data_IF_009807321840
#
_entry.id   IF_009807321840
#
_cell.length_a   1.000
_cell.length_b   1.000
_cell.length_c   1.000
_cell.angle_alpha   90.00
_cell.angle_beta   90.00
_cell.angle_gamma   90.00
#
_symmetry.space_group_name_H-M   'P 1'
#
loop_
_entity.id
_entity.type
_entity.pdbx_description
1 polymer ?
#
# COMPACT_ATOMS: atom_id res chain seq x y z
N UNK A 1 12.30 24.07 19.75
CA UNK A 1 13.28 23.30 18.89
C UNK A 1 12.03 23.56 17.79
N UNK A 2 12.06 23.83 16.22
CA UNK A 2 11.05 23.76 15.23
C UNK A 2 11.53 22.63 14.78
N UNK A 3 10.69 21.60 14.42
CA UNK A 3 10.79 20.29 13.11
C UNK A 3 10.78 21.30 11.98
N UNK A 4 12.00 21.27 11.33
CA UNK A 4 12.32 21.53 10.11
C UNK A 4 11.65 20.37 8.97
N UNK A 5 10.47 21.01 8.82
CA UNK A 5 9.56 20.16 7.56
C UNK A 5 9.97 19.86 6.06
N UNK A 6 10.85 18.67 6.08
CA UNK A 6 10.95 18.11 5.21
C UNK A 6 9.99 18.45 4.15
N UNK A 7 10.51 18.92 3.09
CA UNK A 7 9.97 19.43 1.30
C UNK A 7 8.63 18.13 1.05
N UNK A 8 7.48 18.59 1.27
CA UNK A 8 6.56 17.62 0.66
C UNK A 8 6.88 16.62 -0.46
N UNK A 9 7.98 16.12 -0.93
CA UNK A 9 7.75 15.29 -2.16
C UNK A 9 6.51 15.01 -2.91
N UNK A 10 5.94 15.23 -3.80
CA UNK A 10 4.32 14.48 -4.17
C UNK A 10 4.71 13.18 -4.27
N UNK A 11 3.67 12.53 -4.64
CA UNK A 11 3.64 10.89 -4.23
C UNK A 11 3.64 10.33 -5.85
N UNK A 12 3.93 11.05 -7.06
CA UNK A 12 4.56 10.78 -8.05
C UNK A 12 6.08 10.93 -8.44
N UNK A 13 6.55 11.84 -7.59
CA UNK A 13 7.68 12.22 -7.24
C UNK A 13 8.55 11.45 -6.47
N UNK A 14 7.84 11.12 -5.61
CA UNK A 14 8.09 10.19 -4.75
C UNK A 14 8.33 8.36 -5.19
N UNK A 15 7.13 7.79 -5.75
CA UNK A 15 7.12 7.00 -6.23
C UNK A 15 8.58 6.77 -7.74
N UNK A 16 8.60 7.57 -8.39
CA UNK A 16 9.74 8.07 -9.65
C UNK A 16 10.94 7.69 -8.77
N UNK A 17 11.28 8.61 -7.62
CA UNK A 17 12.13 8.56 -6.60
C UNK A 17 13.05 6.46 -6.59
N UNK A 18 11.75 6.31 -5.67
CA UNK A 18 11.77 5.17 -5.07
C UNK A 18 12.39 4.05 -6.34
N UNK A 19 11.21 4.10 -7.20
CA UNK A 19 11.29 3.09 -8.29
C UNK A 19 13.14 3.25 -9.18
N UNK A 20 13.61 4.42 -8.99
CA UNK A 20 15.01 4.96 -9.39
C UNK A 20 15.97 3.82 -8.62
N UNK A 21 15.85 4.75 -7.34
CA UNK A 21 17.17 5.05 -6.69
C UNK A 21 17.30 3.90 -5.36
N UNK A 22 15.73 3.26 -4.83
CA UNK A 22 15.89 2.26 -4.20
C UNK A 22 16.31 1.18 -4.37
N UNK A 23 17.15 0.17 -3.44
CA UNK A 23 17.55 -0.96 -4.52
C UNK A 23 16.66 -2.13 -3.60
N UNK A 24 15.71 -2.60 -4.67
CA UNK A 24 15.21 -3.07 -4.34
C UNK A 24 15.65 -4.86 -5.19
N UNK A 25 16.76 -5.12 -5.66
CA UNK A 25 17.38 -6.11 -5.69
C UNK A 25 17.22 -7.74 -5.12
N UNK A 26 17.59 -7.69 -4.13
CA UNK A 26 17.05 -8.05 -3.17
C UNK A 26 15.45 -8.86 -2.82
N UNK A 27 14.89 -8.06 -3.51
CA UNK A 27 13.23 -8.12 -2.73
C UNK A 27 13.06 -9.57 -3.94
N UNK A 28 13.71 -8.71 -5.58
CA UNK A 28 12.92 -9.35 -6.86
C UNK A 28 13.78 -10.53 -7.02
N UNK A 29 15.31 -10.58 -6.08
CA UNK A 29 15.99 -11.63 -6.51
C UNK A 29 14.96 -12.96 -5.60
N UNK A 30 14.29 -12.55 -4.29
CA UNK A 30 13.16 -13.50 -3.57
C UNK A 30 12.33 -14.12 -3.98
N UNK A 31 11.77 -12.93 -4.66
CA UNK A 31 10.00 -13.42 -5.65
C UNK A 31 10.23 -14.23 -6.63
N UNK A 32 11.45 -13.87 -7.16
CA UNK A 32 11.72 -14.97 -8.43
C UNK A 32 12.03 -16.52 -8.37
N UNK A 33 12.77 -16.67 -7.26
CA UNK A 33 13.62 -17.70 -6.48
C UNK A 33 12.50 -18.76 -5.81
N UNK A 34 11.64 -17.68 -5.24
CA UNK A 34 10.53 -18.30 -4.51
C UNK A 34 9.48 -18.62 -5.75
N UNK A 35 9.07 -18.31 -6.61
CA UNK A 35 8.56 -18.17 -7.70
C UNK A 35 6.47 -18.06 -7.65
N UNK A 36 6.93 -16.71 -6.38
CA UNK A 36 5.83 -15.86 -5.99
C UNK A 36 5.37 -15.16 -7.29
N UNK A 37 5.97 -15.12 -8.08
CA UNK A 37 5.22 -13.89 -8.86
C UNK A 37 5.92 -14.57 -10.90
N UNK A 38 5.09 -14.01 -11.48
CA UNK A 38 5.22 -14.80 -12.20
C UNK A 38 6.19 -14.52 -13.85
N UNK A 39 5.98 -13.20 -14.18
CA UNK A 39 6.67 -12.52 -15.35
C UNK A 39 7.02 -11.33 -15.56
N UNK A 40 6.44 -10.02 -14.59
CA UNK A 40 6.71 -8.83 -14.48
C UNK A 40 7.02 -8.03 -13.51
N UNK A 41 8.15 -8.51 -12.84
CA UNK A 41 8.87 -8.16 -11.65
C UNK A 41 9.40 -6.29 -11.41
N UNK A 42 9.60 -6.01 -12.84
CA UNK A 42 9.82 -4.35 -13.24
C UNK A 42 8.22 -3.62 -12.65
N UNK A 43 7.33 -4.01 -13.50
CA UNK A 43 6.17 -3.42 -13.90
C UNK A 43 5.59 -3.68 -12.00
N UNK A 44 5.72 -4.57 -11.61
CA UNK A 44 5.66 -4.91 -10.38
C UNK A 44 6.00 -4.19 -9.14
N UNK A 45 7.30 -3.62 -9.16
CA UNK A 45 8.29 -2.64 -8.57
C UNK A 45 7.57 -1.12 -8.66
N UNK A 46 7.35 -0.89 -10.27
CA UNK A 46 6.53 0.58 -10.26
C UNK A 46 5.17 0.24 -9.54
N UNK A 47 4.35 -0.68 -9.32
CA UNK A 47 3.21 -1.03 -9.03
C UNK A 47 3.25 -0.55 -7.63
N UNK A 48 4.35 -1.24 -6.67
CA UNK A 48 4.59 -1.42 -5.19
C UNK A 48 5.36 0.19 -5.31
N UNK A 49 5.71 0.54 -5.85
CA UNK A 49 6.17 2.38 -5.58
C UNK A 49 5.19 3.30 -5.71
N UNK A 50 3.90 3.06 -6.84
CA UNK A 50 2.82 4.01 -7.05
C UNK A 50 2.30 3.69 -5.27
N UNK A 51 1.31 2.93 -5.15
CA UNK A 51 0.77 2.64 -4.10
C UNK A 51 1.89 3.31 -2.99
N UNK A 52 2.87 2.81 -2.46
CA UNK A 52 3.50 2.88 -1.05
C UNK A 52 3.37 4.52 -1.20
N UNK A 53 3.95 5.17 -2.00
CA UNK A 53 4.09 6.91 -2.30
C UNK A 53 3.00 7.56 -1.73
N UNK A 54 1.61 6.96 -1.69
CA UNK A 54 0.55 7.32 -1.37
C UNK A 54 0.31 7.66 0.20
N UNK A 55 1.49 6.46 1.27
CA UNK A 55 0.91 6.98 2.65
C UNK A 55 1.20 8.83 3.17
N UNK A 56 1.95 8.92 2.72
CA UNK A 56 2.76 10.74 3.08
C UNK A 56 1.47 11.51 2.72
N UNK A 57 0.44 11.48 1.89
CA UNK A 57 -0.84 11.73 1.55
C UNK A 57 -2.14 11.61 1.81
N UNK A 58 -2.06 10.31 2.83
CA UNK A 58 -3.49 10.21 3.13
C UNK A 58 -4.03 10.84 3.88
N UNK A 59 -5.26 11.63 3.90
CA UNK A 59 -6.05 12.60 5.10
C UNK A 59 -6.22 11.45 6.18
N UNK A 60 -6.52 12.65 7.51
CA UNK A 60 -7.57 11.83 8.31
C UNK A 60 -8.89 11.10 7.76
N UNK A 61 -8.91 10.18 8.59
CA UNK A 61 -10.08 8.95 8.29
C UNK A 61 -10.08 8.82 6.27
N UNK A 62 -9.37 9.08 5.78
CA UNK A 62 -9.04 8.02 4.24
C UNK A 62 -8.82 7.04 4.40
N UNK A 63 -9.83 5.86 4.12
CA UNK A 63 -9.48 4.93 3.94
C UNK A 63 -8.36 4.39 2.71
N UNK A 64 -7.37 3.47 2.67
CA UNK A 64 -6.31 3.18 1.74
C UNK A 64 -6.16 1.83 1.90
N UNK A 65 -6.30 0.45 0.93
CA UNK A 65 -6.60 -0.39 0.99
C UNK A 65 -5.32 -1.22 -0.20
N UNK A 66 -4.61 -2.45 0.28
CA UNK A 66 -3.41 -3.35 -0.37
C UNK A 66 -4.78 -4.91 -0.91
N UNK A 67 -4.92 -5.45 -2.11
CA UNK A 67 -5.21 -6.37 -2.81
C UNK A 67 -4.37 -7.34 -2.54
N UNK A 68 -5.22 -8.96 -2.22
CA UNK A 68 -4.45 -9.99 -2.05
C UNK A 68 -4.23 -9.92 -3.67
N UNK A 69 -3.20 -9.88 -3.97
CA UNK A 69 -2.31 -9.95 -5.48
C UNK A 69 -0.87 -9.86 -5.47
N UNK A 70 -0.14 -9.74 -6.73
CA UNK A 70 1.45 -9.50 -6.73
C UNK A 70 1.81 -8.84 -5.98
N UNK A 71 1.11 -7.47 -5.96
CA UNK A 71 1.46 -6.01 -5.08
C UNK A 71 1.74 -6.58 -3.56
N UNK A 72 0.69 -6.95 -2.69
CA UNK A 72 0.96 -7.77 -2.20
C UNK A 72 1.93 -8.48 -1.61
N UNK A 73 2.32 -9.59 -2.43
CA UNK A 73 3.42 -10.40 -2.59
C UNK A 73 4.44 -9.86 -2.21
N UNK A 74 4.77 -8.84 -3.38
CA UNK A 74 5.74 -7.59 -3.38
C UNK A 74 6.04 -7.03 -1.92
N UNK A 75 4.97 -6.61 -1.47
CA UNK A 75 5.14 -5.93 0.08
C UNK A 75 5.46 -7.01 1.13
N UNK A 76 5.07 -8.26 0.90
CA UNK A 76 4.98 -9.57 1.83
C UNK A 76 6.69 -9.87 1.52
N UNK A 77 7.36 -9.46 0.77
CA UNK A 77 8.96 -10.42 0.38
C UNK A 77 9.38 -9.27 1.31
N UNK A 78 9.33 -7.76 0.80
CA UNK A 78 9.69 -6.80 1.26
C UNK A 78 10.13 -6.86 3.04
N UNK A 79 8.45 -6.70 2.94
CA UNK A 79 8.65 -7.05 4.79
C UNK A 79 9.67 -8.21 5.51
N UNK A 80 9.46 -9.30 5.32
CA UNK A 80 10.28 -10.54 5.48
C UNK A 80 11.96 -9.97 5.88
N UNK A 81 12.55 -8.87 4.27
CA UNK A 81 13.70 -8.75 4.57
C UNK A 81 14.00 -7.03 5.09
N UNK A 82 13.67 -7.84 6.63
CA UNK A 82 13.15 -6.33 7.73
C UNK A 82 14.43 -5.51 7.33
N UNK A 83 15.54 -5.69 7.18
CA UNK A 83 16.29 -4.22 7.12
C UNK A 83 16.18 -3.43 6.06
N UNK A 84 15.68 -4.03 4.43
CA UNK A 84 15.45 -2.87 3.98
C UNK A 84 14.09 -2.32 3.95
N UNK A 85 12.85 -3.31 4.47
CA UNK A 85 11.86 -2.46 4.91
C UNK A 85 12.00 -1.17 5.97
N UNK A 86 12.69 -1.53 6.79
CA UNK A 86 13.07 -0.09 7.69
C UNK A 86 13.93 0.81 7.17
N UNK A 87 14.80 0.40 6.40
CA UNK A 87 15.59 2.00 5.71
C UNK A 87 14.44 2.07 4.51
N UNK A 88 13.40 1.92 3.72
CA UNK A 88 12.33 1.99 2.89
C UNK A 88 11.66 3.18 4.03
N UNK A 89 11.16 2.49 4.99
CA UNK A 89 9.95 3.34 5.84
C UNK A 89 10.77 4.57 6.22
N UNK A 90 11.74 4.48 7.21
CA UNK A 90 12.59 5.61 7.55
C UNK A 90 12.77 6.70 7.08
N UNK A 91 13.58 6.27 5.64
CA UNK A 91 14.49 6.83 5.25
C UNK A 91 13.01 8.11 4.19
N UNK A 92 12.44 7.52 3.59
CA UNK A 92 11.12 8.05 2.88
C UNK A 92 9.68 8.22 3.80
N UNK A 93 9.20 7.88 4.93
CA UNK A 93 8.30 8.23 5.65
C UNK A 93 8.52 8.40 6.82
N UNK A 94 9.27 7.85 7.41
CA UNK A 94 9.47 8.23 9.14
C UNK A 94 8.80 7.95 9.80
N UNK A 95 8.13 6.80 9.20
CA UNK A 95 6.82 6.06 10.02
C UNK A 95 7.11 4.59 9.64
N UNK A 96 6.66 3.46 9.87
CA UNK A 96 6.67 1.81 9.42
C UNK A 96 5.47 2.16 8.88
N UNK A 97 4.94 1.33 7.73
CA UNK A 97 4.21 0.96 7.09
C UNK A 97 3.40 -0.48 7.33
N UNK A 98 2.39 -0.45 8.62
CA UNK A 98 2.13 -2.00 9.22
C UNK A 98 1.36 -2.60 8.03
N UNK A 99 1.71 -4.22 7.77
CA UNK A 99 0.94 -4.55 7.37
C UNK A 99 -0.08 -5.50 7.87
N UNK A 100 -1.77 -5.51 8.37
CA UNK A 100 -2.03 -6.45 9.34
C UNK A 100 -3.17 -6.78 8.24
N UNK A 101 -2.77 -8.05 7.87
CA UNK A 101 -3.47 -8.99 7.00
C UNK A 101 -4.82 -8.69 7.37
N UNK A 102 -5.98 -8.25 6.63
CA UNK A 102 -7.61 -8.76 7.52
C UNK A 102 -7.57 -10.47 6.88
N UNK A 103 -7.99 -11.06 7.83
CA UNK A 103 -9.03 -12.18 7.27
C UNK A 103 -10.02 -12.18 6.30
N UNK A 104 -9.94 -13.22 5.42
CA UNK A 104 -11.00 -13.49 4.54
C UNK A 104 -12.21 -12.96 4.57
N UNK A 105 -12.98 -13.11 5.84
CA UNK A 105 -14.38 -12.36 5.83
C UNK A 105 -14.22 -10.65 6.21
N UNK A 106 -13.67 -9.89 5.45
CA UNK A 106 -13.51 -8.57 5.49
C UNK A 106 -14.72 -7.74 5.71
N UNK A 107 -14.82 -6.98 6.59
CA UNK A 107 -16.23 -6.44 6.95
C UNK A 107 -16.33 -5.46 5.70
N UNK A 108 -17.81 -5.25 5.58
CA UNK A 108 -18.98 -4.49 4.71
C UNK A 108 -18.30 -3.03 4.39
N UNK A 109 -17.52 -2.71 5.15
CA UNK A 109 -16.77 -1.37 5.03
C UNK A 109 -15.58 -1.58 4.29
N UNK A 110 -15.22 -2.45 3.85
CA UNK A 110 -13.49 -2.60 2.90
C UNK A 110 -14.17 -2.58 1.44
N UNK A 111 -15.55 -3.19 1.15
CA UNK A 111 -15.29 -2.89 -0.55
C UNK A 111 -15.64 -1.69 -0.85
N UNK A 112 -15.72 -0.87 0.07
CA UNK A 112 -15.52 0.88 -0.32
C UNK A 112 -13.91 1.63 -0.71
N UNK A 113 -13.38 0.68 0.09
CA UNK A 113 -11.99 1.00 0.08
C UNK A 113 -11.10 0.58 -0.91
N UNK A 114 -11.52 -0.05 -2.07
CA UNK A 114 -10.96 -0.15 -3.16
C UNK A 114 -11.29 0.78 -3.89
N UNK A 115 -12.59 1.14 -4.07
CA UNK A 115 -12.91 1.83 -5.36
C UNK A 115 -11.74 3.50 -5.08
N UNK A 116 -12.13 3.76 -3.91
CA UNK A 116 -11.64 5.20 -2.81
C UNK A 116 -9.95 4.99 -2.79
N UNK A 117 -9.42 3.68 -3.31
CA UNK A 117 -8.01 3.66 -2.88
C UNK A 117 -7.69 3.70 -4.89
N UNK A 118 -8.19 3.58 -5.61
CA UNK A 118 -8.12 3.02 -7.78
C UNK A 118 -8.53 4.68 -7.47
N UNK A 119 -9.29 5.56 -7.07
CA UNK A 119 -9.54 6.90 -7.14
C UNK A 119 -8.09 7.75 -6.63
N UNK A 120 -7.92 7.79 -5.39
CA UNK A 120 -6.91 8.53 -5.26
C UNK A 120 -5.38 8.40 -6.12
N UNK A 121 -5.53 7.09 -6.64
CA UNK A 121 -4.04 6.20 -7.64
C UNK A 121 -4.30 7.16 -8.61
N UNK A 122 -5.75 7.17 -9.02
CA UNK A 122 -5.56 7.81 -10.74
C UNK A 122 -5.58 8.79 -10.70
N UNK A 123 -6.01 9.77 -9.68
CA UNK A 123 -6.02 10.81 -9.55
C UNK A 123 -4.43 11.36 -9.69
N UNK A 124 -3.65 10.41 -8.67
CA UNK A 124 -2.09 11.25 -8.73
C UNK A 124 -1.21 10.79 -9.50
N UNK A 125 -1.73 9.82 -10.51
CA UNK A 125 -0.57 8.98 -11.59
C UNK A 125 -1.21 9.38 -12.82
N UNK A 126 -2.76 9.22 -13.02
CA UNK A 126 -3.57 9.45 -14.53
C UNK A 126 -2.97 8.50 -15.10
N UNK A 127 -2.28 8.44 -16.35
CA UNK A 127 -2.52 7.40 -17.12
C UNK A 127 -0.93 6.85 -17.20
N UNK A 128 -0.46 7.22 -16.31
CA UNK A 128 0.81 6.41 -15.92
C UNK A 128 1.09 5.73 -14.69
N UNK A 129 -0.54 5.50 -14.17
CA UNK A 129 -0.54 4.59 -12.89
C UNK A 129 -0.81 3.26 -13.67
N UNK A 130 0.26 2.65 -13.16
CA UNK A 130 0.22 0.76 -13.42
C UNK A 130 -0.81 -0.19 -13.65
N UNK A 131 -0.50 -0.91 -15.11
CA UNK A 131 -1.78 -1.40 -15.44
C UNK A 131 -2.08 -3.10 -14.01
N UNK A 132 -1.25 -2.81 -13.70
CA UNK A 132 -1.86 -3.71 -12.27
C UNK A 132 -2.54 -2.76 -11.50
N UNK A 133 -2.45 -1.96 -10.69
CA UNK A 133 -3.14 -1.34 -9.81
C UNK A 133 -4.55 -0.80 -10.62
N UNK A 134 -4.83 -0.55 -12.30
CA UNK A 134 -5.89 -0.71 -12.81
C UNK A 134 -6.81 -1.27 -12.67
N UNK A 135 -6.16 -2.73 -12.71
CA UNK A 135 -7.19 -3.61 -12.89
C UNK A 135 -8.01 -4.33 -11.60
N UNK A 136 -7.30 -3.40 -10.64
CA UNK A 136 -7.76 -3.04 -8.89
C UNK A 136 -9.48 -3.20 -9.57
N UNK A 137 -10.17 -2.34 -9.90
CA UNK A 137 -11.12 -1.50 -10.26
C UNK A 137 -11.57 -2.57 -11.10
N UNK A 138 -11.42 -3.37 -12.19
CA UNK A 138 -11.84 -4.42 -12.52
C UNK A 138 -12.39 -5.57 -11.99
N UNK A 139 -11.29 -6.02 -11.35
CA UNK A 139 -11.41 -7.16 -10.55
C UNK A 139 -12.16 -6.93 -9.16
N UNK A 140 -12.80 -5.64 -8.71
CA UNK A 140 -13.70 -5.41 -7.92
C UNK A 140 -15.58 -5.67 -8.45
N UNK A 141 -15.52 -4.89 -9.66
CA UNK A 141 -16.78 -4.79 -10.28
C UNK A 141 -16.95 -6.18 -10.92
N UNK A 142 -16.15 -6.88 -10.90
CA UNK A 142 -16.29 -8.67 -11.46
C UNK A 142 -16.36 -9.46 -10.14
N UNK A 143 -16.20 -8.83 -8.80
CA UNK A 143 -16.24 -9.55 -7.41
C UNK A 143 -15.29 -10.18 -7.12
N UNK A 144 -14.14 -10.18 -7.98
CA UNK A 144 -12.94 -11.17 -7.88
C UNK A 144 -11.72 -9.91 -6.60
N UNK A 145 -12.34 -9.32 -6.77
CA UNK A 145 -10.82 -8.61 -5.32
C UNK A 145 -11.54 -8.77 -4.38
N UNK A 146 -10.19 -9.22 -3.66
CA UNK A 146 -10.08 -9.51 -2.48
C UNK A 146 -8.91 -8.59 -1.04
N UNK A 147 -9.69 -7.83 -0.34
CA UNK A 147 -8.75 -7.13 0.32
C UNK A 147 -7.44 -7.72 1.28
N UNK A 148 -6.11 -7.18 1.16
CA UNK A 148 -5.11 -8.27 1.73
C UNK A 148 -4.88 -6.85 3.53
N UNK A 149 -4.90 -5.81 3.62
CA UNK A 149 -4.88 -5.26 4.43
C UNK A 149 -5.44 -3.74 4.24
N UNK A 150 -5.80 -2.91 5.55
CA UNK A 150 -6.33 -1.54 5.02
C UNK A 150 -6.28 -0.62 5.85
N UNK A 151 -5.90 0.54 5.95
CA UNK A 151 -5.09 1.67 6.59
C UNK A 151 -5.98 3.32 6.58
N UNK A 152 -5.82 3.36 7.35
CA UNK A 152 -6.89 5.10 7.74
C UNK A 152 -5.68 5.85 8.09
N UNK A 153 -5.72 7.14 7.60
CA UNK A 153 -4.86 7.82 7.19
C UNK A 153 -5.37 8.88 8.64
N UNK A 154 -4.13 9.43 9.01
CA UNK A 154 -4.33 9.64 10.73
C UNK A 154 -3.79 11.55 10.80
N UNK A 155 -3.93 12.72 11.48
CA UNK A 155 -4.27 14.02 11.75
C UNK A 155 -2.47 14.43 11.59
N UNK A 156 -1.35 12.89 12.27
CA UNK A 156 0.03 13.26 12.50
C UNK A 156 0.76 12.81 10.77
N UNK A 157 0.34 12.51 10.04
CA UNK A 157 1.00 11.71 8.81
C UNK A 157 1.43 10.69 9.34
N UNK A 158 0.91 9.46 9.97
CA UNK A 158 0.83 8.53 10.63
C UNK A 158 -0.21 7.72 10.26
N UNK A 159 -0.01 6.32 10.01
CA UNK A 159 -1.28 5.72 9.66
C UNK A 159 -1.58 4.56 11.23
N UNK A 160 -3.02 4.95 11.12
CA UNK A 160 -3.57 4.18 12.13
C UNK A 160 -4.05 2.53 11.51
N UNK A 161 -3.79 1.62 11.76
CA UNK A 161 -4.12 0.08 11.48
C UNK A 161 -5.53 -0.05 11.60
N UNK A 162 -6.27 0.40 12.80
CA UNK A 162 -7.88 0.50 13.49
C UNK A 162 -8.59 0.70 12.16
N UNK A 163 -9.05 0.20 10.90
CA UNK A 163 -10.35 0.36 10.68
C UNK A 163 -11.09 -0.84 11.51
N UNK A 164 -11.23 -0.28 12.73
CA UNK A 164 -12.25 -1.40 13.72
C UNK A 164 -13.68 -0.88 12.87
N UNK A 165 -14.09 -2.24 12.48
CA UNK A 165 -15.68 -2.42 12.09
C UNK A 165 -16.22 -2.23 13.28
N UNK A 166 -16.72 -1.19 13.71
CA UNK A 166 -17.62 -1.28 14.30
C UNK A 166 -19.17 -1.95 13.69
N UNK A 167 -19.33 -3.21 14.07
CA UNK A 167 -20.74 -3.52 13.37
C UNK A 167 -21.39 -3.15 14.78
N UNK A 168 -22.68 -2.94 14.20
CA UNK A 168 -23.70 -1.87 15.33
C UNK A 168 -23.59 -1.81 16.81
N UNK A 169 -23.00 -3.10 17.38
CA UNK A 169 -23.31 -4.04 18.30
C UNK A 169 -21.96 -3.68 19.04
N UNK A 170 -20.92 -2.78 19.05
CA UNK A 170 -19.51 -2.31 19.59
C UNK A 170 -18.72 -3.62 19.80
N UNK A 171 -18.75 -4.88 19.10
CA UNK A 171 -17.32 -5.83 19.41
C UNK A 171 -16.42 -5.36 18.76
N UNK A 172 -15.27 -5.10 19.48
CA UNK A 172 -13.93 -4.69 19.22
C UNK A 172 -13.52 -5.87 18.73
N UNK A 173 -13.06 -6.47 17.50
CA UNK A 173 -12.03 -7.63 17.03
C UNK A 173 -10.71 -6.89 17.05
N UNK A 174 -9.68 -7.85 18.24
CA UNK A 174 -8.43 -7.49 18.80
C UNK A 174 -8.22 -9.05 17.73
N UNK A 175 -7.48 -8.85 16.87
CA UNK A 175 -6.74 -10.43 16.45
C UNK A 175 -5.21 -10.09 16.40
#
# INVERSE_FOLDING_TARGET
>A
MQASSKPRIGGRALAALLNRKFDFAPIKKRLLAEGRVTKDVEGLQLAFCQWFSMFPKLQPGQTYVMLFDDVDEFFHVLIIHTETYEKLCFDHLGFKVHHHPLGESSPEGIGAGIPASVDLLEAEFGEELSPLLKEWRKSHERGAAKVSCAYRGCPNGHVSQNVEGTLPNGVVVVH
#
